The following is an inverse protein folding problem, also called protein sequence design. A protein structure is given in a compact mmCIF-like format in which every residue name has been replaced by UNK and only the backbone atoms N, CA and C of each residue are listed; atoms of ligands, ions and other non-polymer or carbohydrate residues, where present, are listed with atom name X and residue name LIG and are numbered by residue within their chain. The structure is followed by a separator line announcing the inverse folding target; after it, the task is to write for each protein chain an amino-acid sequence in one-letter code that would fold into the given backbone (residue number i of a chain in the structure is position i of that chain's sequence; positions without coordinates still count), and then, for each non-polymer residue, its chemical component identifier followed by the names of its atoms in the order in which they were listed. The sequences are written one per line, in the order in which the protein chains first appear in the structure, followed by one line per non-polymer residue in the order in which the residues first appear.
data_IF_827884260213
#
_entry.id   IF_827884260213
#
_cell.length_a   1.000
_cell.length_b   1.000
_cell.length_c   1.000
_cell.angle_alpha   90.00
_cell.angle_beta   90.00
_cell.angle_gamma   90.00
#
_symmetry.space_group_name_H-M   'P 1'
#
loop_
_entity.id
_entity.type
_entity.pdbx_description
1 polymer ?
#
# COMPACT_ATOMS: atom_id res chain seq x y z
N UNK A 1 -9.48 26.07 20.50
CA UNK A 1 -10.60 25.58 19.52
C UNK A 1 -9.85 25.66 18.22
N UNK A 2 -8.70 25.78 17.55
CA UNK A 2 -7.69 25.64 16.60
C UNK A 2 -7.12 24.64 17.06
N UNK A 3 -7.09 23.56 17.98
CA UNK A 3 -5.98 22.85 18.28
C UNK A 3 -5.95 21.56 17.96
N UNK A 4 -7.85 21.12 18.31
CA UNK A 4 -7.89 20.06 17.30
C UNK A 4 -8.40 19.78 16.25
N UNK A 5 -8.75 20.63 15.61
CA UNK A 5 -8.74 21.44 13.74
C UNK A 5 -7.42 20.21 13.39
N UNK A 6 -6.62 20.31 13.13
CA UNK A 6 -5.24 20.09 12.93
C UNK A 6 -5.23 18.25 12.56
N UNK A 7 -5.34 17.69 13.68
CA UNK A 7 -5.47 16.74 13.94
C UNK A 7 -6.12 16.08 13.54
N UNK A 8 -7.84 16.56 13.67
CA UNK A 8 -9.09 16.36 13.08
C UNK A 8 -8.46 15.95 11.58
N UNK A 9 -8.61 16.94 10.66
CA UNK A 9 -8.17 16.89 9.40
C UNK A 9 -7.23 15.72 8.76
N UNK A 10 -5.99 15.76 9.14
CA UNK A 10 -5.31 14.96 9.51
C UNK A 10 -5.59 13.26 9.15
N UNK A 11 -6.24 12.91 10.63
CA UNK A 11 -6.83 11.89 10.75
C UNK A 11 -7.90 11.47 9.84
N UNK A 12 -9.14 12.28 9.37
CA UNK A 12 -9.56 12.18 8.21
C UNK A 12 -9.12 12.16 6.64
N UNK A 13 -8.20 12.47 6.43
CA UNK A 13 -6.88 12.47 5.57
C UNK A 13 -6.28 11.16 5.65
N UNK A 14 -6.07 10.60 6.77
CA UNK A 14 -5.02 8.79 6.96
C UNK A 14 -6.77 7.98 6.75
N UNK A 15 -7.46 8.61 7.22
CA UNK A 15 -8.32 7.70 7.03
C UNK A 15 -9.09 7.41 5.15
N UNK A 16 -9.36 8.26 4.49
CA UNK A 16 -9.63 8.28 3.56
C UNK A 16 -8.39 7.44 2.63
N UNK A 17 -7.00 7.67 2.86
CA UNK A 17 -6.34 6.78 2.09
C UNK A 17 -6.41 5.81 2.33
N UNK A 18 -6.66 5.11 3.60
CA UNK A 18 -7.22 3.62 4.22
C UNK A 18 -8.07 2.95 3.64
N UNK A 19 -9.20 3.81 3.63
CA UNK A 19 -10.43 3.50 2.72
C UNK A 19 -10.48 3.45 1.03
N UNK A 20 -9.72 4.50 0.46
CA UNK A 20 -9.11 3.89 -0.76
C UNK A 20 -8.38 3.15 -1.02
N UNK A 21 -7.39 2.80 -0.44
CA UNK A 21 -6.21 1.53 -0.73
C UNK A 21 -7.34 0.19 -0.54
N UNK A 22 -8.56 -0.11 0.50
CA UNK A 22 -9.05 -1.30 0.43
C UNK A 22 -10.33 -1.21 -0.73
N UNK A 23 -10.62 -0.23 -1.46
CA UNK A 23 -11.50 0.01 -2.52
C UNK A 23 -10.63 -0.58 -3.61
N UNK A 24 -9.44 -0.38 -3.57
CA UNK A 24 -8.40 -0.79 -4.55
C UNK A 24 -8.20 -2.25 -5.01
N UNK A 25 -8.18 -2.58 -4.04
CA UNK A 25 -7.87 -4.11 -2.98
C UNK A 25 -9.29 -5.03 -3.72
N UNK A 26 -10.75 -4.42 -3.47
CA UNK A 26 -11.87 -5.01 -4.26
C UNK A 26 -11.72 -5.25 -5.91
N UNK A 27 -11.18 -4.18 -6.04
CA UNK A 27 -11.23 -4.49 -7.68
C UNK A 27 -12.52 -4.23 -8.49
N UNK A 28 -13.33 -3.23 -8.07
CA UNK A 28 -14.23 -3.18 -8.68
C UNK A 28 -14.82 -1.97 -8.42
N UNK A 29 -14.97 -0.98 -9.74
CA UNK A 29 -15.03 -1.24 -11.07
C UNK A 29 -13.38 -1.53 -11.86
N UNK A 30 -13.26 -1.67 -13.20
CA UNK A 30 -12.12 -1.78 -14.10
C UNK A 30 -11.54 -0.93 -13.85
N UNK A 31 -11.67 0.44 -13.58
CA UNK A 31 -10.95 1.80 -13.23
C UNK A 31 -9.68 1.25 -11.88
N UNK A 32 -9.96 0.40 -10.87
CA UNK A 32 -9.91 0.17 -9.71
C UNK A 32 -8.95 -1.09 -9.87
N UNK A 33 -9.02 -1.73 -11.09
CA UNK A 33 -7.39 -2.50 -11.16
C UNK A 33 -6.77 -2.37 -12.06
N UNK A 34 -6.79 -1.11 -12.54
CA UNK A 34 -5.82 -0.31 -13.81
C UNK A 34 -4.35 -0.33 -13.05
N UNK A 35 -4.85 -0.34 -11.56
CA UNK A 35 -2.59 0.01 -11.29
C UNK A 35 -2.22 -1.59 -11.31
N UNK A 36 -2.91 -2.76 -11.92
CA UNK A 36 -2.37 -3.98 -11.81
C UNK A 36 -3.01 -4.12 -13.79
N UNK A 37 -2.10 -3.42 -14.71
CA UNK A 37 -2.35 -3.14 -16.02
C UNK A 37 -1.90 -4.82 -16.46
N UNK A 38 -2.68 -5.79 -17.52
CA UNK A 38 -2.06 -7.14 -18.01
C UNK A 38 -1.07 -7.02 -19.19
N UNK A 39 -0.93 -5.79 -19.91
CA UNK A 39 -0.10 -5.32 -20.77
C UNK A 39 1.07 -4.55 -20.58
N UNK A 40 1.68 -3.90 -19.14
CA UNK A 40 2.51 -2.99 -18.61
C UNK A 40 2.69 -3.76 -16.99
N UNK A 41 4.49 -3.55 -16.70
CA UNK A 41 4.39 -3.97 -15.39
C UNK A 41 5.01 -2.83 -14.97
N UNK A 42 4.01 -2.15 -14.26
CA UNK A 42 4.23 -0.87 -13.24
C UNK A 42 4.18 -1.06 -11.63
N UNK A 43 4.99 -1.74 -11.48
CA UNK A 43 6.03 -1.95 -10.36
C UNK A 43 5.57 -1.06 -9.38
N UNK A 44 5.34 0.76 -9.54
CA UNK A 44 5.49 1.31 -8.72
C UNK A 44 3.74 1.48 -8.00
N UNK A 45 3.16 1.75 -9.06
CA UNK A 45 1.47 1.43 -9.15
C UNK A 45 1.22 0.30 -8.41
N UNK A 46 1.68 -0.86 -7.97
CA UNK A 46 1.52 -2.23 -7.45
C UNK A 46 1.24 -1.94 -5.85
N UNK A 47 2.78 -1.08 -5.65
CA UNK A 47 3.47 -1.34 -4.51
C UNK A 47 2.31 0.11 -3.37
N UNK A 48 2.41 1.60 -4.17
CA UNK A 48 2.15 1.93 -3.77
C UNK A 48 0.52 1.92 -3.84
N UNK A 49 -0.30 0.89 -3.99
CA UNK A 49 -1.72 0.38 -3.79
C UNK A 49 -1.80 -0.45 -2.83
N UNK A 50 -0.95 -1.38 -2.41
CA UNK A 50 -0.50 -2.93 -1.08
C UNK A 50 -0.32 -1.90 -0.59
N UNK A 51 0.67 -1.20 -0.60
CA UNK A 51 1.75 -1.00 0.74
C UNK A 51 1.19 0.54 1.09
N UNK A 52 2.26 1.46 0.60
CA UNK A 52 2.11 2.97 0.11
C UNK A 52 0.62 3.30 0.97
N UNK A 53 -0.44 3.43 0.56
CA UNK A 53 -1.38 3.87 0.72
C UNK A 53 -1.53 3.81 2.00
N UNK A 54 -1.94 2.51 2.34
CA UNK A 54 -2.28 1.97 3.38
C UNK A 54 -1.16 2.19 5.20
N UNK A 55 -0.17 2.33 4.48
CA UNK A 55 1.03 2.71 5.42
C UNK A 55 0.78 4.19 5.88
N UNK A 56 0.62 4.87 4.38
CA UNK A 56 0.80 6.41 4.66
C UNK A 56 -0.42 6.70 5.52
N UNK A 57 -1.64 6.21 4.83
CA UNK A 57 -2.91 6.39 5.83
C UNK A 57 -2.92 6.06 7.76
N UNK A 58 -2.16 4.94 7.61
CA UNK A 58 -1.43 4.81 9.29
C UNK A 58 -0.95 5.70 10.28
N UNK A 59 0.38 6.38 9.22
CA UNK A 59 0.86 6.92 9.51
C UNK A 59 0.30 8.43 9.95
N UNK A 60 -0.57 9.07 8.78
CA UNK A 60 -1.55 10.25 9.08
C UNK A 60 -2.49 9.93 10.27
N UNK A 61 -2.96 8.60 10.66
CA UNK A 61 -3.72 8.47 11.98
C UNK A 61 -2.89 8.52 12.91
N UNK A 62 -1.87 8.08 13.11
CA UNK A 62 -0.82 8.29 14.38
C UNK A 62 -0.31 10.05 14.69
N UNK A 63 0.17 10.47 13.58
CA UNK A 63 -0.01 12.03 13.70
C UNK A 63 -0.71 12.53 14.20
N UNK A 64 -2.31 12.23 13.82
CA UNK A 64 -3.51 12.61 14.32
C UNK A 64 -4.01 12.62 15.74
N UNK A 65 -3.47 11.19 16.28
CA UNK A 65 -3.30 10.57 17.44
C UNK A 65 -2.70 11.29 18.59
N UNK A 66 -1.13 11.54 17.93
CA UNK A 66 -0.19 12.17 18.89
C UNK A 66 -0.64 13.97 18.53
N UNK A 67 -1.13 14.42 18.11
CA UNK A 67 -1.48 15.94 18.23
C UNK A 67 -2.96 16.11 18.67
N UNK A 68 -4.02 15.42 18.82
CA UNK A 68 -4.68 14.80 19.54
C UNK A 68 -4.57 14.50 21.40
N UNK A 69 -4.07 14.20 21.64
CA UNK A 69 -2.99 13.58 23.20
C UNK A 69 -2.43 14.80 23.82
N UNK A 70 -2.91 15.38 24.55
CA UNK A 70 -1.78 16.58 25.14
C UNK A 70 -0.97 16.19 26.25
N UNK A 71 -0.91 15.37 26.81
CA UNK A 71 0.27 14.59 27.75
C UNK A 71 1.15 13.54 27.36
N UNK A 72 2.31 13.27 27.70
CA UNK A 72 3.40 12.85 27.42
C UNK A 72 2.86 11.18 28.86
N UNK A 73 1.65 10.83 27.93
CA UNK A 73 1.26 9.12 28.96
C UNK A 73 1.98 8.08 28.17
N UNK A 74 1.65 6.92 28.75
CA UNK A 74 1.73 5.59 27.80
C UNK A 74 0.96 5.36 26.58
N UNK A 75 -0.04 6.08 26.38
CA UNK A 75 -0.83 5.67 24.96
C UNK A 75 -0.10 6.70 24.24
N UNK A 76 0.39 7.67 24.49
CA UNK A 76 1.43 8.78 23.15
C UNK A 76 2.69 8.06 22.77
N UNK A 77 2.98 7.16 23.90
CA UNK A 77 4.70 6.84 23.72
C UNK A 77 3.84 5.61 22.81
N UNK A 78 3.62 5.12 23.02
CA UNK A 78 2.78 3.92 22.40
C UNK A 78 2.22 4.15 20.65
N UNK A 79 1.80 5.10 20.70
CA UNK A 79 1.39 5.43 19.03
C UNK A 79 2.58 6.22 18.67
N UNK A 80 3.73 6.50 18.70
CA UNK A 80 5.16 6.97 18.68
C UNK A 80 5.95 5.54 17.94
N UNK A 81 5.69 4.99 19.08
CA UNK A 81 6.61 3.39 18.50
C UNK A 81 5.37 2.81 17.74
N UNK A 82 4.30 2.95 17.15
CA UNK A 82 3.64 2.19 16.34
C UNK A 82 4.09 2.81 14.90
N UNK A 83 4.02 4.42 15.30
CA UNK A 83 4.42 5.14 13.86
C UNK A 83 6.41 4.62 13.56
N UNK A 84 6.83 4.70 14.84
CA UNK A 84 8.08 3.48 14.05
C UNK A 84 8.36 2.20 13.59
N UNK A 85 7.32 1.48 13.93
CA UNK A 85 7.13 0.16 13.19
C UNK A 85 6.90 0.55 11.62
N UNK A 86 5.85 1.44 11.41
CA UNK A 86 5.25 1.51 10.23
C UNK A 86 6.47 2.37 9.29
N UNK A 87 7.11 3.16 9.89
CA UNK A 87 8.44 3.09 8.66
C UNK A 87 9.12 2.11 8.27
N UNK A 88 9.43 0.38 9.04
CA UNK A 88 10.06 -0.28 7.57
C UNK A 88 8.55 -0.65 6.77
N UNK A 89 7.66 -0.55 6.24
CA UNK A 89 7.01 -0.54 5.24
C UNK A 89 7.16 0.15 3.99
N UNK A 90 7.07 1.51 5.06
CA UNK A 90 7.47 2.79 4.37
C UNK A 90 8.76 3.09 3.44
N UNK A 91 9.95 2.27 4.09
CA UNK A 91 10.42 1.78 3.62
C UNK A 91 11.10 1.09 2.48
N UNK A 92 10.38 -0.47 2.47
CA UNK A 92 10.38 -1.33 1.70
C UNK A 92 9.41 -0.90 0.41
N UNK A 93 8.14 -0.14 0.25
CA UNK A 93 7.84 0.63 -0.19
C UNK A 93 8.99 1.50 -1.85
N UNK A 94 9.84 2.28 -0.82
CA UNK A 94 11.10 2.98 -1.45
C UNK A 94 12.20 2.27 -2.10
N UNK A 95 12.63 1.44 -1.51
CA UNK A 95 13.75 0.01 -1.96
C UNK A 95 13.49 -0.47 -2.31
N UNK A 96 14.04 -0.39 -3.66
CA UNK A 96 14.46 -1.38 -4.80
C UNK A 96 13.08 -2.21 -5.42
N UNK A 97 13.34 -2.93 -6.86
CA UNK A 97 11.81 -4.01 -7.39
C UNK A 97 12.17 -5.23 -6.68
N UNK A 98 12.32 -5.63 -5.28
CA UNK A 98 11.88 -6.73 -4.72
C UNK A 98 10.66 -7.19 -5.14
N UNK A 99 10.23 -8.50 -5.13
CA UNK A 99 8.75 -8.60 -5.65
C UNK A 99 8.45 -8.75 -3.89
N UNK A 100 6.78 -8.11 -4.04
CA UNK A 100 5.70 -7.92 -2.72
C UNK A 100 5.47 -9.38 -2.61
N UNK A 101 5.57 -9.98 -1.52
CA UNK A 101 5.04 -11.40 -1.05
C UNK A 101 3.40 -11.58 -1.53
N UNK A 102 3.04 -12.65 -2.23
CA UNK A 102 1.53 -12.64 -2.44
C UNK A 102 0.19 -12.81 -1.97
N UNK A 103 0.74 -12.62 -0.35
CA UNK A 103 -0.69 -12.24 0.63
C UNK A 103 -0.87 -11.39 0.81
N UNK A 104 -0.04 -9.92 0.00
CA UNK A 104 -0.44 -8.68 -0.19
C UNK A 104 -1.41 -8.76 -1.30
N UNK A 105 -2.01 -9.47 -2.00
CA UNK A 105 -2.66 -9.28 -3.43
C UNK A 105 -4.24 -9.83 -3.13
N UNK A 106 -5.22 -9.40 -3.29
CA UNK A 106 -6.45 -9.66 -3.56
C UNK A 106 -6.36 -10.98 -4.61
N UNK A 107 -7.22 -11.75 -4.40
CA UNK A 107 -7.70 -12.67 -4.70
C UNK A 107 -7.85 -12.95 -5.88
N UNK A 108 -8.63 -11.55 -6.21
CA UNK A 108 -8.34 -11.52 -7.96
C UNK A 108 -6.60 -11.12 -8.44
N UNK A 109 -6.28 -9.81 -7.72
CA UNK A 109 -5.00 -10.20 -8.12
C UNK A 109 -3.97 -10.64 -8.48
N UNK A 110 -3.57 -11.86 -7.63
CA UNK A 110 -3.30 -13.18 -7.63
C UNK A 110 -3.32 -13.85 -9.33
N UNK A 111 -4.47 -13.91 -9.17
CA UNK A 111 -5.34 -14.88 -10.47
C UNK A 111 -4.35 -14.12 -11.85
N UNK A 112 -4.49 -12.55 -11.62
CA UNK A 112 -4.00 -12.31 -12.85
C UNK A 112 -2.07 -11.86 -12.64
N UNK A 113 -1.91 -11.82 -11.69
CA UNK A 113 -0.13 -12.36 -11.66
C UNK A 113 -0.17 -13.56 -12.10
N UNK A 114 -0.48 -14.44 -11.78
CA UNK A 114 -0.34 -15.86 -12.02
C UNK A 114 -0.39 -16.10 -13.63
N UNK A 115 -1.30 -15.28 -14.55
CA UNK A 115 -1.59 -15.56 -15.62
C UNK A 115 -0.40 -14.99 -16.59
N UNK A 116 -0.05 -13.61 -15.82
CA UNK A 116 1.77 -12.86 -16.32
C UNK A 116 2.94 -13.66 -16.20
N UNK A 117 2.75 -14.25 -15.36
CA UNK A 117 4.16 -15.19 -15.05
C UNK A 117 4.01 -16.46 -16.16
N UNK A 118 3.16 -16.87 -15.90
CA UNK A 118 2.78 -17.91 -17.38
C UNK A 118 2.84 -18.25 -18.59
N UNK A 119 2.62 -16.38 -18.97
CA UNK A 119 3.26 -15.82 -20.35
C UNK A 119 4.69 -15.61 -20.71
N UNK A 120 5.27 -15.37 -19.53
CA UNK A 120 6.23 -14.78 -19.08
C UNK A 120 7.20 -16.03 -19.77
N UNK A 121 7.38 -16.90 -19.02
CA UNK A 121 7.37 -18.18 -19.21
C UNK A 121 7.34 -18.78 -20.23
N UNK A 122 5.92 -19.02 -21.28
CA UNK A 122 5.88 -19.17 -22.38
C UNK A 122 6.79 -18.23 -23.31
N UNK A 123 6.76 -17.59 -23.04
CA UNK A 123 7.51 -16.83 -24.79
C UNK A 123 9.23 -16.74 -23.98
N UNK A 124 9.86 -16.72 -22.67
CA UNK A 124 10.96 -17.43 -22.71
C UNK A 124 11.38 -18.57 -23.46
N UNK A 125 10.30 -20.15 -23.09
CA UNK A 125 10.43 -20.91 -23.79
C UNK A 125 10.48 -20.95 -25.57
N UNK A 126 9.96 -20.34 -26.18
CA UNK A 126 9.73 -19.84 -27.35
C UNK A 126 11.75 -19.49 -27.57
N UNK A 127 12.01 -18.39 -27.47
CA UNK A 127 13.26 -18.00 -27.42
C UNK A 127 13.98 -18.71 -27.42
N UNK A 128 14.15 -20.09 -26.14
CA UNK A 128 15.49 -21.05 -26.10
C UNK A 128 15.05 -22.12 -27.25
N UNK A 129 14.31 -22.52 -27.27
CA UNK A 129 13.74 -23.57 -28.76
C UNK A 129 14.28 -22.37 -30.05
N UNK A 130 14.10 -21.29 -30.05
CA UNK A 130 14.68 -20.67 -31.51
C UNK A 130 16.20 -20.47 -31.71
N UNK A 131 17.05 -20.78 -30.83
CA UNK A 131 18.26 -21.04 -31.19
C UNK A 131 19.05 -22.34 -31.22
#
# INVERSE_FOLDING_TARGET
MNDLVVPLVVGLAGLLMIALSLWFRVGRPVLMSRWMDPWSEDWQAERSVLLGLPTAGAMLLCVAAVGAIPEWNALRLLVVGAMGLLVVPMLYCLIAPLPLPGFLYPAWARALRDTREERMEALLSELSDGD
#
